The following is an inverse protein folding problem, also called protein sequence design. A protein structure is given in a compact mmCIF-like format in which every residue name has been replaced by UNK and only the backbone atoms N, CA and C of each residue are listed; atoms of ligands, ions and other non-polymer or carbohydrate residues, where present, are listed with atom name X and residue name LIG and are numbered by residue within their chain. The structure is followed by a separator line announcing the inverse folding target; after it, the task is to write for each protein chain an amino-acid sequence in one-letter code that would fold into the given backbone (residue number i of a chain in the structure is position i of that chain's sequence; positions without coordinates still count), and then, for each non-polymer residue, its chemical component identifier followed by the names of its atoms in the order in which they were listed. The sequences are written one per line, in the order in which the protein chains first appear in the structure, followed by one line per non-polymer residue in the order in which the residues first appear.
data_IF_880759017878
#
_entry.id   IF_880759017878
#
_cell.length_a   1.000
_cell.length_b   1.000
_cell.length_c   1.000
_cell.angle_alpha   90.00
_cell.angle_beta   90.00
_cell.angle_gamma   90.00
#
_symmetry.space_group_name_H-M   'P 1'
#
loop_
_entity.id
_entity.type
_entity.pdbx_description
1 polymer ?
#
# COMPACT_ATOMS: atom_id res chain seq x y z
N UNK A 1 -8.14 0.47 53.28
CA UNK A 1 -8.43 1.98 52.99
C UNK A 1 -7.72 2.39 51.85
N UNK A 2 -9.00 2.77 50.82
CA UNK A 2 -8.85 3.97 49.77
C UNK A 2 -7.99 3.14 48.32
N UNK A 3 -9.22 2.68 47.48
CA UNK A 3 -9.13 2.31 46.27
C UNK A 3 -9.10 4.24 45.42
N UNK A 4 -7.68 4.36 44.51
CA UNK A 4 -8.36 5.36 44.07
C UNK A 4 -8.16 5.08 42.59
N UNK A 5 -9.64 4.55 42.04
CA UNK A 5 -10.37 4.61 40.67
C UNK A 5 -9.49 5.80 40.17
N UNK A 6 -8.54 5.75 38.92
CA UNK A 6 -9.14 6.41 37.72
C UNK A 6 -9.72 6.91 36.78
N UNK A 7 -10.61 7.41 36.81
CA UNK A 7 -11.38 8.26 36.00
C UNK A 7 -11.05 7.71 34.59
N UNK A 8 -11.75 6.80 33.70
CA UNK A 8 -11.21 6.88 32.53
C UNK A 8 -11.62 7.48 31.31
N UNK A 9 -12.64 8.42 31.57
CA UNK A 9 -13.20 9.45 30.98
C UNK A 9 -12.47 10.61 29.61
N UNK A 10 -11.35 11.23 30.36
CA UNK A 10 -10.62 12.19 29.94
C UNK A 10 -9.33 11.87 28.59
N UNK A 11 -9.39 11.13 28.31
CA UNK A 11 -8.93 10.39 27.28
C UNK A 11 -8.83 10.15 25.70
N UNK A 12 -10.28 9.94 25.38
CA UNK A 12 -10.59 10.06 23.97
C UNK A 12 -11.53 11.25 24.06
N UNK A 13 -12.07 12.17 23.69
CA UNK A 13 -12.73 13.21 22.62
C UNK A 13 -12.36 13.51 21.10
N UNK A 14 -12.75 12.52 20.47
CA UNK A 14 -12.16 12.94 18.97
C UNK A 14 -13.75 13.43 19.00
N UNK A 15 -13.60 15.13 18.54
CA UNK A 15 -14.53 15.57 17.99
C UNK A 15 -14.54 15.17 16.19
N UNK A 16 -15.35 14.11 15.68
CA UNK A 16 -15.37 14.18 13.72
C UNK A 16 -16.21 15.21 13.38
N UNK A 17 -15.27 16.03 12.85
CA UNK A 17 -15.42 16.95 11.82
C UNK A 17 -16.50 16.85 10.66
N UNK A 18 -17.14 15.30 10.64
CA UNK A 18 -18.05 15.22 9.29
C UNK A 18 -19.37 14.82 9.66
N UNK A 19 -19.84 15.15 11.13
CA UNK A 19 -21.18 14.98 11.46
C UNK A 19 -22.21 15.94 10.82
N UNK A 20 -21.96 16.73 9.93
CA UNK A 20 -23.49 17.27 9.56
C UNK A 20 -23.12 17.48 7.64
N UNK A 21 -22.71 16.15 6.95
CA UNK A 21 -23.29 16.55 5.55
C UNK A 21 -24.47 15.16 5.46
N UNK A 22 -25.68 15.90 5.26
CA UNK A 22 -26.69 15.19 4.82
C UNK A 22 -26.79 14.70 3.18
N UNK A 23 -26.10 13.43 3.06
CA UNK A 23 -26.28 12.86 1.75
C UNK A 23 -28.21 12.60 1.71
N UNK A 24 -28.38 13.48 0.79
CA UNK A 24 -30.32 12.59 0.20
C UNK A 24 -29.50 11.93 -0.90
N UNK A 25 -30.21 10.42 -0.76
CA UNK A 25 -30.30 9.42 -1.87
C UNK A 25 -31.20 9.90 -2.99
N UNK A 26 -30.49 10.33 -3.64
CA UNK A 26 -31.63 9.87 -5.15
C UNK A 26 -30.68 9.29 -6.19
N UNK A 27 -31.17 7.88 -6.07
CA UNK A 27 -30.74 6.81 -6.57
C UNK A 27 -31.06 7.55 -8.50
N UNK A 28 -30.77 7.51 -9.33
CA UNK A 28 -31.29 7.79 -10.54
C UNK A 28 -30.50 6.25 -11.03
N UNK A 29 -30.98 5.57 -11.53
CA UNK A 29 -30.92 4.43 -12.76
C UNK A 29 -31.33 5.03 -13.62
N UNK A 30 -30.25 5.42 -14.42
CA UNK A 30 -30.51 5.55 -15.85
C UNK A 30 -30.60 4.41 -16.82
N UNK A 31 -31.51 3.59 -17.15
CA UNK A 31 -31.48 2.64 -18.43
C UNK A 31 -31.02 2.72 -19.41
N UNK A 32 -29.87 2.19 -19.79
CA UNK A 32 -29.33 2.63 -21.59
C UNK A 32 -30.34 2.09 -22.14
N UNK A 33 -31.01 2.53 -23.06
CA UNK A 33 -31.44 2.72 -24.55
C UNK A 33 -31.04 3.81 -25.03
N UNK A 34 -30.90 3.44 -26.50
CA UNK A 34 -30.64 4.48 -27.82
C UNK A 34 -29.95 5.65 -27.38
N UNK A 35 -28.53 5.84 -27.59
CA UNK A 35 -28.07 7.56 -28.38
C UNK A 35 -26.75 7.09 -28.86
N UNK A 36 -27.08 8.14 -29.96
CA UNK A 36 -26.42 7.93 -31.32
C UNK A 36 -24.64 8.59 -31.09
N UNK A 37 -23.69 8.04 -31.78
CA UNK A 37 -22.50 7.99 -32.39
C UNK A 37 -22.16 9.73 -32.32
N UNK A 38 -21.75 10.35 -30.49
CA UNK A 38 -20.56 11.01 -30.57
C UNK A 38 -20.41 11.47 -29.50
N UNK A 39 -19.51 10.36 -28.79
CA UNK A 39 -19.07 10.01 -27.27
C UNK A 39 -17.39 10.32 -28.03
N UNK A 40 -17.01 11.68 -27.22
CA UNK A 40 -15.61 12.15 -27.06
C UNK A 40 -15.00 11.51 -26.25
N UNK A 41 -13.60 10.96 -27.03
CA UNK A 41 -12.82 10.21 -26.35
C UNK A 41 -12.06 10.85 -25.26
N UNK A 42 -11.87 10.18 -24.41
CA UNK A 42 -11.18 10.29 -23.31
C UNK A 42 -9.52 10.91 -23.36
N UNK A 43 -9.51 12.36 -23.13
CA UNK A 43 -7.81 12.81 -23.13
C UNK A 43 -6.74 12.70 -22.35
N UNK A 44 -6.09 12.07 -22.28
CA UNK A 44 -5.41 11.39 -21.06
C UNK A 44 -3.68 11.78 -21.77
N UNK A 45 -3.11 12.72 -20.65
CA UNK A 45 -1.63 13.40 -20.46
C UNK A 45 -0.41 12.76 -20.04
N UNK A 46 0.22 12.45 -20.40
CA UNK A 46 1.41 12.15 -19.77
C UNK A 46 2.50 13.58 -19.20
N UNK A 47 2.29 13.47 -18.61
CA UNK A 47 3.38 14.96 -17.64
C UNK A 47 4.45 14.61 -17.57
N UNK A 48 5.55 14.69 -18.09
CA UNK A 48 6.63 13.98 -18.13
C UNK A 48 8.08 15.20 -18.43
N UNK A 49 8.92 15.36 -17.77
CA UNK A 49 10.12 16.58 -17.98
C UNK A 49 10.74 16.45 -19.35
N UNK A 50 10.42 15.01 -19.84
CA UNK A 50 11.91 14.62 -21.37
C UNK A 50 11.42 15.22 -21.97
N UNK A 51 10.84 15.62 -22.35
CA UNK A 51 10.04 16.56 -23.73
C UNK A 51 9.21 17.79 -23.70
N UNK A 52 9.49 18.67 -23.96
CA UNK A 52 9.00 20.08 -24.70
C UNK A 52 9.06 19.56 -26.37
N UNK A 53 7.98 19.90 -26.88
CA UNK A 53 7.72 20.04 -28.14
C UNK A 53 8.36 18.95 -29.19
N UNK A 54 7.40 18.42 -29.57
CA UNK A 54 6.60 18.21 -31.27
C UNK A 54 7.26 16.46 -31.47
N UNK A 55 6.92 15.47 -30.81
CA UNK A 55 7.22 14.20 -31.10
C UNK A 55 6.65 13.27 -29.57
N UNK A 56 5.42 12.88 -29.71
CA UNK A 56 4.98 11.73 -29.20
C UNK A 56 5.98 10.25 -28.95
N UNK A 57 6.29 10.41 -27.79
CA UNK A 57 7.18 8.89 -27.45
C UNK A 57 6.59 7.64 -28.04
N UNK A 58 7.28 6.43 -28.38
CA UNK A 58 7.08 5.43 -28.98
C UNK A 58 5.89 4.65 -27.94
N UNK A 59 6.16 4.68 -26.76
CA UNK A 59 6.08 3.84 -25.71
C UNK A 59 4.67 4.96 -25.05
N UNK A 60 4.48 5.93 -25.31
CA UNK A 60 3.25 6.71 -25.70
C UNK A 60 2.17 6.27 -26.80
N UNK A 61 1.51 5.18 -26.91
CA UNK A 61 0.87 5.18 -27.96
C UNK A 61 -0.81 4.84 -27.75
N UNK A 62 -1.49 5.43 -28.77
CA UNK A 62 -3.16 4.82 -28.49
C UNK A 62 -3.35 3.75 -28.46
N UNK A 63 -2.44 2.50 -28.69
CA UNK A 63 -2.66 1.13 -28.81
C UNK A 63 -3.11 0.37 -27.16
N UNK A 64 -2.70 1.35 -26.47
CA UNK A 64 -3.08 0.88 -25.17
C UNK A 64 -4.65 1.24 -24.60
N UNK A 65 -5.46 1.75 -25.16
CA UNK A 65 -6.78 2.16 -25.36
C UNK A 65 -7.64 1.28 -26.01
N UNK A 66 -7.02 0.24 -26.56
CA UNK A 66 -8.05 -0.42 -27.59
C UNK A 66 -9.09 -1.22 -27.09
N UNK A 67 -9.20 -1.45 -25.73
CA UNK A 67 -10.38 -2.67 -24.86
C UNK A 67 -11.33 -1.52 -24.48
N UNK A 68 -11.80 -0.61 -25.15
CA UNK A 68 -12.76 0.18 -23.93
C UNK A 68 -13.66 0.74 -25.02
N UNK A 69 -14.64 0.09 -25.32
CA UNK A 69 -15.69 0.43 -25.63
C UNK A 69 -17.11 0.61 -24.89
N UNK A 70 -17.48 2.06 -25.45
CA UNK A 70 -17.52 2.83 -26.46
C UNK A 70 -17.01 4.07 -26.20
N UNK A 71 -16.28 4.36 -24.72
CA UNK A 71 -15.00 5.26 -24.99
C UNK A 71 -13.62 4.94 -25.66
N UNK A 72 -13.06 5.31 -26.86
CA UNK A 72 -11.70 5.37 -26.98
C UNK A 72 -11.09 6.56 -26.32
N UNK A 73 -9.75 6.40 -25.98
CA UNK A 73 -8.97 7.60 -25.02
C UNK A 73 -7.60 7.27 -25.69
N UNK A 74 -7.80 8.64 -25.91
CA UNK A 74 -6.29 9.55 -26.84
C UNK A 74 -5.19 10.07 -25.47
N UNK A 75 -4.09 9.44 -25.50
CA UNK A 75 -2.94 9.19 -24.99
C UNK A 75 -2.23 10.40 -25.52
N UNK A 76 -1.97 11.44 -25.14
CA UNK A 76 -0.44 12.46 -25.43
C UNK A 76 0.51 12.88 -24.12
N UNK A 77 1.36 13.08 -25.05
CA UNK A 77 2.67 13.94 -23.88
C UNK A 77 2.74 15.56 -24.24
N UNK A 78 1.91 15.75 -25.20
CA UNK A 78 2.09 17.46 -25.11
C UNK A 78 1.56 18.06 -24.09
N UNK A 79 2.34 19.04 -23.42
CA UNK A 79 1.70 19.58 -22.26
C UNK A 79 0.87 21.22 -22.86
N UNK A 80 0.58 21.21 -23.81
CA UNK A 80 -0.55 22.47 -24.54
C UNK A 80 -2.22 22.19 -24.12
N UNK A 81 -2.43 20.54 -24.38
CA UNK A 81 -3.68 20.14 -23.98
C UNK A 81 -3.76 20.03 -22.40
N UNK A 82 -3.03 20.06 -21.62
CA UNK A 82 -3.25 20.34 -20.05
C UNK A 82 -4.46 20.27 -19.86
N UNK A 83 -4.79 21.93 -20.34
CA UNK A 83 -6.45 22.45 -20.39
C UNK A 83 -7.63 21.29 -20.41
N UNK A 84 -7.12 20.16 -21.38
CA UNK A 84 -8.30 19.81 -22.28
C UNK A 84 -8.24 18.75 -22.02
N UNK A 85 -7.32 17.82 -20.94
CA UNK A 85 -7.08 16.39 -20.60
C UNK A 85 -8.27 16.05 -19.25
N UNK A 86 -8.88 15.39 -19.38
CA UNK A 86 -9.69 14.30 -18.54
C UNK A 86 -9.08 13.82 -17.40
N UNK A 87 -7.94 13.54 -17.58
CA UNK A 87 -6.49 12.76 -17.01
C UNK A 87 -5.33 13.30 -17.23
N UNK A 88 -4.19 13.91 -15.85
CA UNK A 88 -2.85 13.85 -16.40
C UNK A 88 -2.30 12.99 -15.18
N UNK A 89 -1.41 12.51 -15.68
CA UNK A 89 -0.36 11.41 -15.35
C UNK A 89 1.19 11.83 -15.11
N UNK A 90 1.21 12.34 -13.68
CA UNK A 90 2.32 12.78 -13.34
C UNK A 90 3.26 11.78 -13.16
N UNK A 91 4.64 12.00 -13.89
CA UNK A 91 5.66 10.99 -13.46
C UNK A 91 6.86 11.61 -12.41
N UNK A 92 6.46 11.55 -11.15
CA UNK A 92 7.42 11.82 -9.92
C UNK A 92 8.63 11.88 -9.99
N UNK A 93 9.38 11.11 -10.74
CA UNK A 93 10.97 10.73 -10.64
C UNK A 93 11.30 12.04 -11.94
N UNK A 94 10.48 12.70 -12.43
CA UNK A 94 11.00 13.89 -13.31
C UNK A 94 10.14 14.94 -13.13
N UNK A 95 9.81 15.17 -11.72
CA UNK A 95 8.90 16.41 -11.40
C UNK A 95 9.28 16.76 -10.20
N UNK A 96 10.55 17.67 -10.16
CA UNK A 96 10.63 18.97 -9.36
C UNK A 96 9.25 19.75 -9.23
N UNK A 97 7.96 19.35 -9.11
CA UNK A 97 6.30 19.95 -9.10
C UNK A 97 6.44 20.21 -7.96
N UNK A 98 5.74 21.69 -7.44
CA UNK A 98 4.90 21.97 -6.42
C UNK A 98 3.28 22.24 -6.72
N UNK A 99 2.92 20.73 -6.41
CA UNK A 99 1.27 21.00 -7.03
C UNK A 99 0.29 21.23 -6.55
N UNK A 100 0.59 22.45 -5.56
CA UNK A 100 0.14 23.56 -5.50
C UNK A 100 0.22 25.04 -6.35
N UNK A 101 1.11 24.51 -7.37
CA UNK A 101 1.34 25.63 -7.97
C UNK A 101 0.55 25.39 -9.46
N UNK A 102 0.14 24.13 -9.96
CA UNK A 102 -0.63 23.70 -10.71
C UNK A 102 -2.12 24.10 -10.89
N UNK A 103 -2.55 24.60 -11.76
CA UNK A 103 -4.26 24.75 -12.13
C UNK A 103 -4.77 23.38 -12.34
N UNK A 104 -5.50 23.16 -11.52
CA UNK A 104 -6.53 21.94 -11.82
C UNK A 104 -7.86 23.01 -11.92
N UNK A 105 -8.88 21.92 -13.06
CA UNK A 105 -10.37 21.75 -13.46
C UNK A 105 -10.43 20.94 -11.96
N UNK A 106 -11.91 21.01 -11.48
CA UNK A 106 -12.47 20.49 -10.78
C UNK A 106 -12.61 18.95 -11.00
N UNK A 107 -13.00 18.78 -12.29
CA UNK A 107 -13.61 17.65 -13.11
C UNK A 107 -12.08 16.60 -13.62
N UNK A 108 -10.73 17.23 -13.63
CA UNK A 108 -9.64 16.53 -13.82
C UNK A 108 -9.08 15.53 -12.63
N UNK A 109 -8.86 14.12 -13.90
CA UNK A 109 -8.04 13.42 -12.09
C UNK A 109 -6.49 13.40 -12.78
N UNK A 110 -5.96 13.31 -11.49
CA UNK A 110 -4.34 13.59 -11.21
C UNK A 110 -4.19 12.23 -10.94
N UNK A 111 -2.83 11.49 -11.47
CA UNK A 111 -2.82 10.48 -11.35
C UNK A 111 -1.26 10.54 -11.02
N UNK A 112 -0.49 9.93 -10.05
CA UNK A 112 1.01 9.90 -9.92
C UNK A 112 1.78 8.67 -10.32
N UNK A 113 2.24 8.18 -11.71
CA UNK A 113 2.76 7.52 -12.10
C UNK A 113 3.94 6.80 -11.54
N UNK A 114 4.42 6.29 -10.34
CA UNK A 114 5.54 5.83 -9.87
C UNK A 114 6.06 4.55 -10.56
N UNK A 115 6.84 4.55 -12.07
CA UNK A 115 6.73 3.54 -12.49
C UNK A 115 8.21 3.20 -12.46
N UNK A 116 8.74 2.98 -10.82
CA UNK A 116 9.69 2.42 -10.38
C UNK A 116 9.35 0.88 -10.90
N UNK A 117 10.56 0.15 -11.23
CA UNK A 117 10.65 -1.20 -12.15
C UNK A 117 10.70 -2.18 -10.66
N UNK A 118 9.87 -2.99 -11.02
CA UNK A 118 9.90 -3.90 -9.67
C UNK A 118 11.41 -4.38 -9.88
N UNK A 119 11.78 -4.13 -8.83
CA UNK A 119 13.60 -4.75 -8.35
C UNK A 119 13.47 -6.30 -8.82
N UNK A 120 14.35 -6.34 -9.98
CA UNK A 120 14.61 -7.43 -10.91
C UNK A 120 13.69 -8.25 -10.72
N UNK A 121 12.71 -8.46 -11.74
CA UNK A 121 11.84 -9.59 -11.75
C UNK A 121 12.20 -10.30 -12.93
N UNK A 122 13.23 -11.54 -12.39
CA UNK A 122 13.98 -12.41 -12.85
C UNK A 122 12.48 -13.30 -13.87
N UNK A 123 12.76 -13.09 -14.88
CA UNK A 123 11.02 -13.97 -15.79
C UNK A 123 11.23 -15.24 -15.49
N UNK A 124 10.02 -15.74 -14.96
CA UNK A 124 10.01 -17.03 -14.32
C UNK A 124 10.23 -17.84 -15.65
N UNK A 125 10.36 -19.42 -15.55
CA UNK A 125 11.06 -20.20 -16.69
C UNK A 125 9.82 -20.26 -17.56
N UNK A 126 10.34 -20.57 -18.49
CA UNK A 126 9.54 -21.10 -20.15
C UNK A 126 8.21 -21.67 -19.47
N UNK A 127 8.58 -22.85 -18.65
CA UNK A 127 7.53 -24.30 -18.37
C UNK A 127 6.46 -23.95 -18.20
N UNK A 128 5.97 -22.58 -18.00
CA UNK A 128 4.31 -22.66 -17.99
C UNK A 128 4.07 -23.05 -16.05
N UNK A 129 4.88 -22.99 -15.47
CA UNK A 129 4.90 -23.32 -14.12
C UNK A 129 4.59 -22.25 -13.30
N UNK A 130 3.82 -20.99 -13.22
CA UNK A 130 4.28 -19.87 -12.91
C UNK A 130 4.30 -19.84 -11.42
N UNK A 131 3.47 -21.01 -10.91
CA UNK A 131 3.28 -20.97 -9.41
C UNK A 131 3.85 -21.95 -8.32
N UNK A 132 4.96 -23.16 -9.51
CA UNK A 132 5.80 -23.64 -9.53
C UNK A 132 7.63 -22.92 -9.61
N UNK A 133 7.37 -21.82 -9.98
CA UNK A 133 8.11 -20.93 -10.14
C UNK A 133 8.62 -19.87 -9.33
N UNK A 134 7.15 -19.62 -8.97
CA UNK A 134 7.53 -18.66 -7.37
C UNK A 134 7.39 -19.31 -6.23
N UNK A 135 7.34 -20.70 -5.75
CA UNK A 135 7.80 -21.00 -5.14
C UNK A 135 6.79 -21.15 -3.79
N UNK A 136 5.43 -21.37 -4.61
CA UNK A 136 4.37 -21.76 -3.96
C UNK A 136 4.26 -23.32 -3.37
N UNK A 137 5.17 -23.67 -2.30
CA UNK A 137 5.10 -25.28 -1.92
C UNK A 137 4.58 -24.47 -0.57
N UNK A 138 3.19 -24.98 0.13
CA UNK A 138 2.92 -24.88 1.32
C UNK A 138 3.76 -25.65 2.34
N UNK A 139 5.50 -25.72 2.58
CA UNK A 139 6.41 -26.48 2.79
C UNK A 139 7.02 -25.08 3.20
N UNK A 140 6.93 -24.24 3.27
CA UNK A 140 6.73 -22.56 3.93
C UNK A 140 5.95 -22.35 5.27
N UNK A 141 5.24 -23.01 4.76
CA UNK A 141 3.98 -23.52 6.47
C UNK A 141 4.30 -24.28 7.17
N UNK A 142 5.02 -25.05 6.96
CA UNK A 142 5.84 -25.95 8.17
C UNK A 142 7.18 -25.29 8.97
N UNK A 143 7.70 -24.72 8.14
CA UNK A 143 8.84 -24.10 8.78
C UNK A 143 8.91 -23.18 9.58
N UNK A 144 9.51 -23.70 10.89
CA UNK A 144 9.94 -22.80 12.04
C UNK A 144 10.01 -21.21 12.04
N UNK A 145 9.74 -20.24 12.65
CA UNK A 145 10.37 -19.14 12.35
C UNK A 145 10.72 -18.47 13.39
N UNK A 146 12.15 -18.15 13.39
CA UNK A 146 12.83 -17.37 14.33
C UNK A 146 11.98 -16.17 14.81
N UNK A 147 11.16 -15.39 14.39
CA UNK A 147 10.75 -13.87 14.66
C UNK A 147 9.32 -13.92 14.53
N UNK A 148 8.24 -13.63 16.16
CA UNK A 148 7.23 -13.46 16.02
C UNK A 148 6.39 -12.18 15.08
N UNK A 149 6.75 -11.20 15.65
CA UNK A 149 7.05 -9.97 14.46
C UNK A 149 7.97 -9.14 14.06
N UNK A 150 8.24 -8.96 13.20
CA UNK A 150 9.64 -8.02 12.39
C UNK A 150 9.38 -6.69 12.08
N UNK A 151 10.19 -5.78 12.20
CA UNK A 151 10.16 -4.71 11.73
C UNK A 151 11.36 -3.98 11.04
N UNK A 152 11.46 -3.33 10.07
CA UNK A 152 12.33 -2.79 9.65
C UNK A 152 12.54 -1.01 9.68
N UNK A 153 12.56 -0.52 10.49
CA UNK A 153 12.64 1.15 10.63
C UNK A 153 13.94 2.12 10.57
N UNK A 154 14.21 2.95 9.96
CA UNK A 154 14.86 4.02 9.49
C UNK A 154 14.61 4.79 10.23
N UNK A 155 13.97 5.53 10.18
CA UNK A 155 12.89 6.90 10.63
C UNK A 155 12.62 6.55 12.11
N UNK A 156 13.51 6.92 13.26
CA UNK A 156 12.79 6.62 14.73
C UNK A 156 12.42 8.01 14.91
N UNK A 157 11.70 9.31 14.94
CA UNK A 157 11.50 10.17 15.60
C UNK A 157 10.25 10.07 14.92
N UNK A 158 8.86 10.90 16.26
CA UNK A 158 7.66 10.31 16.72
C UNK A 158 7.06 11.03 15.34
N UNK A 159 6.35 10.25 14.80
CA UNK A 159 5.68 10.42 13.29
C UNK A 159 4.12 10.63 13.52
N UNK A 160 3.35 11.14 12.80
CA UNK A 160 1.59 11.36 13.10
C UNK A 160 0.86 10.08 13.05
N UNK A 161 1.50 9.12 12.24
CA UNK A 161 0.97 8.08 12.60
C UNK A 161 0.94 6.75 14.18
N UNK A 162 1.65 7.78 14.89
CA UNK A 162 2.05 7.18 16.41
C UNK A 162 2.65 5.44 16.22
N UNK A 163 3.45 5.31 14.74
CA UNK A 163 4.24 4.66 14.91
C UNK A 163 5.36 3.42 15.96
N UNK A 164 5.85 4.93 16.52
CA UNK A 164 6.79 4.24 17.83
C UNK A 164 6.34 4.08 18.98
N UNK A 165 4.95 4.53 19.71
CA UNK A 165 3.90 3.96 20.25
C UNK A 165 3.63 2.35 19.91
N UNK A 166 3.56 2.04 18.91
CA UNK A 166 2.85 0.84 18.33
C UNK A 166 4.63 -0.14 18.69
N UNK A 167 4.90 0.16 18.49
CA UNK A 167 6.75 -0.35 18.08
C UNK A 167 7.04 -0.57 19.72
N UNK A 168 7.20 0.40 20.48
CA UNK A 168 7.19 -0.09 21.36
C UNK A 168 6.43 -0.65 22.53
N UNK A 169 5.01 -1.16 22.16
CA UNK A 169 4.58 -1.83 23.05
C UNK A 169 4.48 -3.28 22.42
N UNK A 170 4.82 -3.51 20.81
CA UNK A 170 5.08 -4.61 20.95
C UNK A 170 6.63 -5.31 21.68
N UNK A 171 7.70 -4.37 21.67
CA UNK A 171 8.90 -4.68 22.04
C UNK A 171 9.11 -4.61 23.39
N UNK A 172 7.85 -3.96 24.25
CA UNK A 172 7.70 -4.15 26.07
C UNK A 172 7.20 -5.67 26.01
N UNK A 173 6.10 -6.00 25.13
CA UNK A 173 5.67 -7.79 25.34
C UNK A 173 6.68 -8.27 24.81
N UNK A 174 7.69 -8.15 24.46
CA UNK A 174 8.90 -8.76 23.72
C UNK A 174 8.23 -10.01 22.56
N UNK A 175 7.50 -9.26 21.70
CA UNK A 175 6.65 -9.73 20.37
C UNK A 175 7.56 -9.32 19.28
N UNK A 176 8.27 -8.25 19.17
CA UNK A 176 9.09 -7.64 18.41
C UNK A 176 10.51 -7.58 17.86
N UNK A 177 11.23 -8.26 16.96
CA UNK A 177 12.12 -7.93 16.61
C UNK A 177 12.83 -6.69 15.51
N UNK A 178 13.08 -5.14 16.08
CA UNK A 178 13.36 -4.65 15.27
C UNK A 178 14.77 -4.22 14.68
N UNK A 179 14.50 -4.30 13.48
CA UNK A 179 16.12 -4.21 12.74
C UNK A 179 15.88 -3.05 12.31
N UNK A 180 17.59 -2.10 11.58
CA UNK A 180 17.39 -1.25 10.97
C UNK A 180 17.89 -0.16 11.79
N UNK A 181 18.01 1.23 11.27
CA UNK A 181 18.32 2.25 12.53
C UNK A 181 18.27 2.71 13.86
N UNK A 182 16.27 2.17 14.17
CA UNK A 182 15.68 2.32 15.11
C UNK A 182 16.22 1.27 16.12
N UNK A 183 16.82 0.25 15.88
CA UNK A 183 17.17 -1.06 16.79
C UNK A 183 18.20 -0.34 17.37
N UNK A 184 18.06 -1.03 19.12
CA UNK A 184 18.94 -0.60 19.86
C UNK A 184 20.01 -1.73 19.84
N UNK A 185 19.75 -2.89 19.42
CA UNK A 185 20.37 -4.00 18.97
C UNK A 185 21.48 -3.89 18.04
N UNK A 186 22.66 -3.83 18.55
CA UNK A 186 24.01 -3.83 17.45
C UNK A 186 23.90 -4.26 16.13
N UNK A 187 23.53 -5.67 16.44
CA UNK A 187 23.30 -6.83 15.25
C UNK A 187 22.57 -6.43 14.39
N UNK A 188 20.86 -6.20 15.26
CA UNK A 188 19.77 -5.74 14.07
C UNK A 188 20.09 -4.65 13.36
N UNK A 189 21.09 -3.87 14.06
CA UNK A 189 21.04 -2.14 13.26
C UNK A 189 21.18 -2.44 11.67
N UNK A 190 22.62 -3.18 11.93
CA UNK A 190 23.11 -3.50 10.27
C UNK A 190 23.02 -4.54 10.01
N UNK A 191 21.93 -5.69 10.43
CA UNK A 191 21.13 -6.99 10.13
C UNK A 191 21.33 -7.23 9.13
N UNK A 192 20.99 -6.52 7.72
CA UNK A 192 21.24 -5.99 6.50
C UNK A 192 22.51 -5.37 5.80
N UNK A 193 22.81 -5.60 4.74
CA UNK A 193 23.79 -4.76 4.20
C UNK A 193 23.00 -3.68 3.28
N UNK A 194 23.45 -2.57 3.16
CA UNK A 194 22.37 -1.26 2.20
C UNK A 194 22.49 -1.72 0.87
N UNK A 195 20.63 -1.98 0.20
CA UNK A 195 20.16 -2.12 -0.95
C UNK A 195 20.63 -4.32 -1.31
N UNK A 196 20.92 -4.74 0.18
CA UNK A 196 20.88 -6.29 -0.04
C UNK A 196 19.25 -6.78 0.19
N UNK A 197 18.64 -6.96 -0.89
CA UNK A 197 17.23 -7.07 -1.11
C UNK A 197 16.89 -8.71 -0.65
N UNK A 198 18.03 -9.70 -0.90
CA UNK A 198 17.87 -10.97 -0.49
C UNK A 198 17.84 -11.15 1.24
N UNK A 199 18.94 -10.59 1.73
CA UNK A 199 18.88 -10.44 3.15
C UNK A 199 17.53 -10.28 3.91
N UNK A 200 17.27 -9.33 3.30
CA UNK A 200 15.69 -8.41 3.73
C UNK A 200 14.85 -9.25 3.34
N UNK A 201 14.65 -10.39 2.31
CA UNK A 201 13.72 -11.16 2.21
C UNK A 201 13.77 -12.18 3.14
N UNK A 202 14.85 -12.73 3.53
CA UNK A 202 15.22 -14.42 4.02
C UNK A 202 14.91 -13.58 5.29
N UNK A 203 15.62 -12.37 5.84
CA UNK A 203 15.09 -11.75 7.54
C UNK A 203 12.92 -11.79 7.66
N UNK A 204 12.28 -11.36 6.33
CA UNK A 204 11.54 -11.15 6.40
C UNK A 204 10.42 -12.58 7.00
N UNK A 205 11.07 -13.71 6.11
CA UNK A 205 10.05 -14.71 5.63
C UNK A 205 10.70 -15.76 6.80
N UNK A 206 11.58 -14.99 7.94
CA UNK A 206 11.64 -15.43 8.60
C UNK A 206 10.93 -14.93 9.60
N UNK A 207 10.13 -14.95 9.78
CA UNK A 207 9.18 -13.99 10.52
C UNK A 207 7.72 -14.06 10.47
N UNK A 208 6.65 -14.38 11.32
CA UNK A 208 5.03 -14.96 11.08
C UNK A 208 4.79 -13.80 10.78
N UNK A 209 5.02 -12.51 11.36
CA UNK A 209 4.06 -11.39 10.48
C UNK A 209 5.41 -10.41 10.44
N UNK A 210 5.22 -8.96 10.02
CA UNK A 210 6.09 -7.85 10.08
C UNK A 210 5.00 -6.63 10.03
N UNK A 211 5.57 -5.72 10.53
CA UNK A 211 5.03 -4.18 10.34
C UNK A 211 5.23 -3.32 9.18
N UNK A 212 4.51 -3.10 8.62
CA UNK A 212 4.49 -2.60 7.28
C UNK A 212 3.85 -1.09 7.37
N UNK A 213 4.49 -0.14 8.23
CA UNK A 213 3.43 0.99 8.99
C UNK A 213 3.96 2.16 8.25
N UNK A 214 3.22 3.05 8.24
CA UNK A 214 3.71 4.30 7.43
C UNK A 214 4.12 5.33 8.26
N UNK A 215 4.65 6.47 8.23
CA UNK A 215 5.29 7.74 8.74
C UNK A 215 3.89 8.33 9.18
N UNK A 216 2.48 8.37 8.25
CA UNK A 216 1.35 8.97 8.60
C UNK A 216 0.01 7.42 8.63
N UNK A 217 -1.11 7.92 8.92
CA UNK A 217 -2.32 7.63 8.56
C UNK A 217 -2.98 7.98 7.55
N UNK A 218 -2.80 7.80 6.27
CA UNK A 218 -3.64 9.05 5.04
C UNK A 218 -4.27 7.78 3.82
N UNK A 219 -5.20 8.37 3.67
CA UNK A 219 -5.70 7.84 2.95
C UNK A 219 -5.02 7.22 1.14
N UNK A 220 -5.20 6.14 1.13
CA UNK A 220 -3.98 5.64 -0.06
C UNK A 220 -2.65 5.80 0.00
N UNK A 221 -2.10 5.96 1.19
CA UNK A 221 -0.93 6.27 2.13
C UNK A 221 -0.40 5.00 1.82
N UNK A 222 -0.12 3.75 0.80
CA UNK A 222 0.42 2.46 1.22
C UNK A 222 1.69 2.23 -0.11
N UNK A 223 3.03 2.19 0.86
CA UNK A 223 3.99 2.69 0.13
C UNK A 223 4.96 1.18 -0.44
N UNK A 224 6.43 1.55 -0.55
CA UNK A 224 7.59 0.09 -0.82
C UNK A 224 6.92 -1.04 0.19
N UNK A 225 6.89 -0.56 2.08
CA UNK A 225 7.07 -1.63 3.08
C UNK A 225 5.94 -2.85 3.01
N UNK A 226 4.54 -2.46 2.55
CA UNK A 226 3.57 -3.39 1.63
C UNK A 226 4.07 -3.80 0.10
N UNK A 227 4.25 -3.36 -0.54
CA UNK A 227 4.40 -3.62 -2.23
C UNK A 227 5.65 -4.28 -2.46
N UNK A 228 6.34 -3.63 -1.42
CA UNK A 228 7.84 -4.63 -1.85
C UNK A 228 7.50 -5.97 -1.17
N UNK A 229 7.22 -6.82 -0.50
CA UNK A 229 7.00 -7.39 0.41
C UNK A 229 5.89 -8.81 0.04
N UNK A 230 5.00 -7.96 -0.57
CA UNK A 230 3.69 -9.13 -1.18
C UNK A 230 4.24 -10.77 -1.32
N UNK A 231 5.19 -10.90 -2.23
CA UNK A 231 5.92 -12.05 -2.46
C UNK A 231 5.94 -13.21 -0.96
N UNK A 232 6.73 -12.38 -0.42
CA UNK A 232 6.80 -12.98 0.60
C UNK A 232 6.41 -13.81 1.61
N UNK A 233 6.67 -14.90 2.43
CA UNK A 233 6.11 -15.60 3.06
C UNK A 233 5.61 -15.30 4.22
N UNK A 234 5.34 -13.90 4.86
CA UNK A 234 4.76 -13.56 6.38
C UNK A 234 4.07 -12.44 5.70
N UNK A 235 3.06 -12.02 7.23
CA UNK A 235 1.63 -11.78 7.22
C UNK A 235 2.09 -10.00 6.80
N UNK A 236 1.84 -9.34 6.55
CA UNK A 236 1.71 -7.64 6.96
C UNK A 236 1.01 -7.24 8.02
N UNK A 237 1.31 -6.83 8.59
CA UNK A 237 0.46 -5.71 9.67
C UNK A 237 0.37 -4.33 9.05
N UNK A 238 -0.68 -3.84 8.67
CA UNK A 238 -0.92 -2.62 8.49
C UNK A 238 -1.73 -1.40 9.37
N UNK A 239 -1.78 -0.33 9.25
CA UNK A 239 -2.21 0.70 10.19
C UNK A 239 -3.71 0.36 9.94
N UNK A 240 -4.10 0.96 9.22
CA UNK A 240 -5.85 0.84 8.86
C UNK A 240 -6.39 0.44 7.73
N UNK A 241 -7.80 -0.44 7.60
CA UNK A 241 -7.96 -0.93 6.29
C UNK A 241 -8.91 0.48 5.40
N UNK A 242 -8.98 1.51 6.07
CA UNK A 242 -9.81 2.27 5.65
C UNK A 242 -9.24 3.16 4.54
N UNK A 243 -7.48 3.50 5.31
CA UNK A 243 -6.33 4.13 5.00
C UNK A 243 -5.63 3.36 3.13
N UNK A 244 -6.29 2.09 3.05
CA UNK A 244 -5.49 0.79 2.02
C UNK A 244 -6.45 1.00 1.13
N UNK A 245 -8.11 0.80 1.36
CA UNK A 245 -9.31 0.70 0.32
C UNK A 245 -9.03 0.47 -0.64
N UNK A 246 -8.76 1.56 -1.42
CA UNK A 246 -8.65 1.75 -2.53
C UNK A 246 -7.70 0.95 -3.19
N UNK A 247 -6.80 -0.05 -3.10
CA UNK A 247 -5.40 -0.27 -3.46
C UNK A 247 -5.76 -1.68 -3.82
N UNK A 248 -7.25 -2.13 -3.64
CA UNK A 248 -7.33 -3.65 -4.05
C UNK A 248 -6.72 -5.10 -3.27
N UNK A 249 -6.15 -4.63 -2.31
CA UNK A 249 -5.61 -5.45 -1.15
C UNK A 249 -6.87 -6.37 -1.31
N UNK A 250 -5.99 -7.79 -1.73
CA UNK A 250 -7.09 -8.84 -1.19
C UNK A 250 -7.74 -9.08 0.58
N UNK A 251 -8.77 -9.38 0.51
CA UNK A 251 -9.52 -9.85 2.09
C UNK A 251 -8.61 -11.15 2.20
N UNK A 252 -7.93 -11.01 3.53
CA UNK A 252 -6.89 -12.21 3.92
C UNK A 252 -6.00 -11.86 3.20
N UNK A 253 -5.47 -11.29 2.67
CA UNK A 253 -3.86 -11.15 2.67
C UNK A 253 -3.10 -10.31 4.03
N UNK A 254 -3.74 -9.56 4.54
CA UNK A 254 -3.05 -8.71 5.20
C UNK A 254 -4.08 -8.46 6.89
N UNK A 255 -3.33 -7.74 7.68
CA UNK A 255 -3.51 -7.74 9.02
C UNK A 255 -3.98 -6.11 9.12
N UNK A 256 -4.89 -5.43 9.70
CA UNK A 256 -5.15 -4.04 10.34
C UNK A 256 -5.01 -3.69 11.21
N UNK A 257 -4.17 -2.64 12.02
CA UNK A 257 -4.37 -2.32 13.54
C UNK A 257 -5.62 -2.08 13.96
N UNK A 258 -6.14 -1.42 12.97
CA UNK A 258 -7.70 -0.53 13.83
C UNK A 258 -8.95 -1.59 13.83
N UNK A 259 -8.90 -3.11 12.82
CA UNK A 259 -9.41 -3.99 13.17
C UNK A 259 -9.92 -4.62 14.81
N UNK A 260 -8.70 -4.08 15.61
CA UNK A 260 -8.43 -4.23 16.91
C UNK A 260 -8.46 -3.19 18.04
N UNK A 261 -9.80 -3.20 19.27
CA UNK A 261 -9.71 -2.69 19.87
C UNK A 261 -8.30 -2.28 21.16
N UNK A 262 -7.85 -2.99 20.67
CA UNK A 262 -6.74 -3.27 21.69
C UNK A 262 -5.48 -4.04 21.12
N UNK A 263 -3.93 -3.43 21.82
CA UNK A 263 -2.75 -4.45 21.13
C UNK A 263 -2.77 -5.47 21.91
N UNK A 264 -3.52 -5.82 22.85
CA UNK A 264 -3.60 -7.07 23.45
C UNK A 264 -4.18 -8.05 22.54
N UNK A 265 -5.63 -7.71 22.01
CA UNK A 265 -6.21 -8.20 21.13
C UNK A 265 -5.77 -8.50 19.55
N UNK A 266 -5.22 -7.48 19.26
CA UNK A 266 -4.10 -7.77 18.00
C UNK A 266 -3.25 -9.15 18.72
N UNK A 267 -2.14 -8.94 19.79
CA UNK A 267 -1.40 -10.05 19.67
C UNK A 267 -1.97 -11.39 20.22
N UNK A 268 -3.19 -11.45 20.45
CA UNK A 268 -4.07 -12.89 20.66
C UNK A 268 -4.51 -13.09 19.28
N UNK A 269 -5.06 -12.34 18.07
CA UNK A 269 -4.99 -12.67 17.16
C UNK A 269 -3.98 -13.41 16.54
N UNK A 270 -2.68 -12.45 16.66
CA UNK A 270 -1.59 -13.05 16.13
C UNK A 270 -1.12 -14.42 16.57
N UNK A 271 -0.99 -14.85 17.74
CA UNK A 271 -0.90 -16.11 18.79
C UNK A 271 -1.90 -16.96 18.27
N UNK A 272 -3.33 -16.73 17.89
CA UNK A 272 -3.95 -17.91 17.53
C UNK A 272 -3.94 -18.22 15.82
N UNK A 273 -3.10 -17.26 15.12
CA UNK A 273 -2.72 -18.07 13.24
C UNK A 273 -1.11 -18.33 13.53
N UNK A 274 -0.53 -18.28 14.50
CA UNK A 274 0.95 -18.79 14.57
C UNK A 274 0.79 -20.03 15.17
N UNK A 275 -0.33 -20.66 16.10
CA UNK A 275 -0.57 -21.25 16.32
C UNK A 275 -1.66 -22.71 15.65
N UNK A 276 -2.29 -21.68 14.60
CA UNK A 276 -3.32 -22.40 13.61
C UNK A 276 -2.90 -22.59 12.32
N UNK A 277 -1.68 -23.83 12.20
CA UNK A 277 -1.36 -23.54 10.44
C UNK A 277 -2.37 -23.23 9.70
N UNK A 278 -3.78 -23.81 9.50
CA UNK A 278 -4.75 -23.22 8.95
C UNK A 278 -5.57 -22.80 8.27
N UNK A 279 -5.29 -21.50 9.92
CA UNK A 279 -5.87 -20.29 9.21
C UNK A 279 -4.64 -19.54 9.17
N UNK A 280 -3.14 -20.17 9.73
CA UNK A 280 -2.42 -18.96 8.87
C UNK A 280 -2.29 -19.06 7.95
N UNK A 281 -2.56 -19.87 6.40
CA UNK A 281 -2.10 -20.51 5.30
C UNK A 281 -3.45 -19.82 4.92
N UNK A 282 -4.57 -19.41 5.52
CA UNK A 282 -5.75 -18.87 4.84
C UNK A 282 -5.12 -17.26 3.91
N UNK A 283 -4.37 -16.95 5.09
CA UNK A 283 -4.12 -15.32 4.53
C UNK A 283 -2.72 -15.64 2.80
N UNK A 284 -2.80 -16.74 2.71
CA UNK A 284 -1.88 -16.93 1.43
C UNK A 284 -2.74 -17.68 0.23
N UNK A 285 -3.80 -17.86 0.41
CA UNK A 285 -4.72 -18.39 -0.87
C UNK A 285 -5.28 -17.48 -1.79
N UNK A 286 -4.80 -15.78 -1.82
CA UNK A 286 -5.17 -14.90 -2.67
C UNK A 286 -4.14 -15.02 -3.80
N UNK A 287 -3.02 -15.79 -4.01
CA UNK A 287 -1.53 -15.93 -4.43
C UNK A 287 -1.70 -16.92 -5.33
#
# INVERSE_FOLDING_TARGET
MGKKFYNSESLFQFENPFTNINVTSENKQLSFSERNSTVKPIQILYYTQLFMNRAQPTWVSNERCTNVEPQSCLIHSNREFFNESDAVVFEPRFANMRLSTIPRREDQIFIFSVNESPQRFRRPDKSGRFFEAIGINESFLERPRTHFISAMIGNCQSTPSGRTKLVKAFERQNYLSLFGGCSAVKERKNACAKRDERCVQELFEDSYFYLALENSVCMDYVTEKYWNRTTYHSIPILWSREAAKNHGIPEKSVIYVDDFETIDTLLDHLKYLRDNAKAYAEYFQWR
#
